data_IF_559085454460
#
_entry.id   IF_559085454460
#
_cell.length_a   1.000
_cell.length_b   1.000
_cell.length_c   1.000
_cell.angle_alpha   90.00
_cell.angle_beta   90.00
_cell.angle_gamma   90.00
#
_symmetry.space_group_name_H-M   'P 1'
#
loop_
_entity.id
_entity.type
_entity.pdbx_description
1 polymer ?
#
# COMPACT_ATOMS: atom_id res chain seq x y z
N UNK A 1 -18.21 -2.14 -6.65
CA UNK A 1 -16.77 -1.47 -7.85
C UNK A 1 -15.99 -1.99 -7.87
N UNK A 2 -15.17 -2.94 -9.02
CA UNK A 2 -13.60 -3.06 -8.90
C UNK A 2 -13.46 -2.71 -9.99
N UNK A 3 -12.15 -1.89 -9.84
CA UNK A 3 -11.28 -1.13 -10.53
C UNK A 3 -9.60 -1.27 -10.20
N UNK A 4 -9.27 -1.73 -11.14
CA UNK A 4 -7.49 -1.08 -10.99
C UNK A 4 -6.88 -0.39 -12.46
N UNK A 5 -5.76 0.81 -11.99
CA UNK A 5 -5.15 1.40 -13.27
C UNK A 5 -3.94 0.87 -13.08
N UNK A 6 -3.97 0.54 -14.57
CA UNK A 6 -2.28 -0.54 -14.81
C UNK A 6 -1.76 -0.16 -15.74
N UNK A 7 -0.40 0.72 -16.25
CA UNK A 7 -0.09 0.77 -17.23
C UNK A 7 -0.64 -0.14 -18.59
N UNK A 8 -0.22 0.99 -19.59
CA UNK A 8 -0.59 0.41 -20.95
C UNK A 8 0.30 -1.54 -21.62
N UNK A 9 1.96 -0.74 -20.74
CA UNK A 9 2.30 -2.35 -20.72
C UNK A 9 2.47 -3.45 -20.12
N UNK A 10 1.29 -3.39 -19.64
CA UNK A 10 1.07 -4.34 -18.13
C UNK A 10 2.04 -4.56 -17.09
N UNK A 11 2.98 -3.80 -17.09
CA UNK A 11 4.37 -3.79 -15.97
C UNK A 11 3.95 -3.48 -14.75
N UNK A 12 3.31 -2.54 -14.75
CA UNK A 12 2.98 -1.66 -13.77
C UNK A 12 1.47 -1.64 -13.28
N UNK A 13 1.28 -1.33 -11.83
CA UNK A 13 -0.17 -1.47 -11.14
C UNK A 13 0.17 -0.41 -10.54
N UNK A 14 -0.61 1.25 -10.49
CA UNK A 14 -0.65 2.17 -9.70
C UNK A 14 -1.49 1.83 -8.97
N UNK A 15 -3.05 1.54 -8.53
CA UNK A 15 -4.13 1.36 -8.09
C UNK A 15 -4.98 0.34 -8.39
N UNK A 16 -5.08 -0.04 -7.05
CA UNK A 16 -6.66 -1.23 -6.59
C UNK A 16 -7.26 -0.79 -6.07
N UNK A 17 -8.80 -0.88 -6.82
CA UNK A 17 -9.75 -0.31 -5.92
C UNK A 17 -10.77 -1.44 -5.53
N UNK A 18 -11.65 -1.57 -4.17
CA UNK A 18 -12.88 -2.30 -4.02
C UNK A 18 -13.86 -1.78 -3.31
N UNK A 19 -15.18 -1.32 -3.48
CA UNK A 19 -16.39 -0.67 -3.23
C UNK A 19 -17.04 -1.10 -3.08
N UNK A 20 -17.84 -1.75 -2.06
CA UNK A 20 -19.12 -2.51 -1.87
C UNK A 20 -20.64 -1.89 -0.97
N UNK A 21 -19.71 -0.16 -0.25
CA UNK A 21 -20.60 0.55 -0.06
C UNK A 21 -20.44 1.96 0.02
N UNK A 22 -20.85 2.91 -1.00
CA UNK A 22 -20.41 4.53 -1.44
C UNK A 22 -20.86 5.11 -0.37
N UNK A 23 -21.64 5.31 0.66
CA UNK A 23 -21.72 6.07 1.87
C UNK A 23 -21.18 5.78 2.88
N UNK A 24 -20.13 5.21 2.98
CA UNK A 24 -18.95 5.08 4.28
C UNK A 24 -17.91 5.24 2.75
N UNK A 25 -16.68 5.51 4.15
CA UNK A 25 -15.40 5.99 4.01
C UNK A 25 -14.83 4.86 3.44
N UNK A 26 -13.04 4.68 2.81
CA UNK A 26 -12.28 4.12 2.08
C UNK A 26 -10.93 3.61 3.14
N UNK A 27 -10.60 2.82 3.36
CA UNK A 27 -8.90 2.53 3.79
C UNK A 27 -8.07 2.46 2.62
N UNK A 28 -7.05 3.03 2.81
CA UNK A 28 -5.68 2.95 1.52
C UNK A 28 -4.57 1.95 2.37
N UNK A 29 -4.56 1.03 1.57
CA UNK A 29 -3.31 0.34 2.04
C UNK A 29 -1.90 0.39 1.56
N UNK A 30 -1.23 1.09 1.82
CA UNK A 30 0.13 1.16 1.37
C UNK A 30 1.03 -0.17 1.46
N UNK A 31 1.18 -0.96 0.55
CA UNK A 31 1.99 -2.24 0.48
C UNK A 31 3.60 -2.37 -0.48
N UNK A 32 3.82 -3.38 -0.47
CA UNK A 32 4.76 -3.04 -1.16
C UNK A 32 4.72 -3.23 -2.60
N UNK A 33 4.22 -4.24 -3.20
CA UNK A 33 4.53 -4.32 -4.62
C UNK A 33 2.91 -5.10 -4.86
N UNK A 34 2.59 -4.72 -6.28
CA UNK A 34 1.50 -5.55 -6.95
C UNK A 34 2.02 -7.16 -6.95
N UNK A 35 0.95 -8.13 -6.94
CA UNK A 35 0.89 -8.95 -7.19
C UNK A 35 -0.05 -9.29 -8.44
N UNK A 36 -0.90 -10.62 -8.59
CA UNK A 36 -1.69 -10.73 -9.43
C UNK A 36 -3.60 -10.20 -9.43
N UNK A 37 -3.70 -9.87 -8.51
CA UNK A 37 -4.68 -9.18 -8.59
C UNK A 37 -4.95 -7.52 -9.55
N UNK A 38 -6.40 -7.77 -10.18
CA UNK A 38 -6.90 -6.85 -11.08
C UNK A 38 -7.77 -5.89 -11.06
N UNK A 39 -8.65 -5.65 -12.20
CA UNK A 39 -9.71 -4.62 -12.08
C UNK A 39 -10.83 -5.95 -12.10
N UNK A 40 -10.47 -7.56 -12.07
CA UNK A 40 -11.77 -8.26 -12.46
C UNK A 40 -11.33 -9.20 -10.83
N UNK A 41 -10.27 -9.94 -10.84
CA UNK A 41 -9.56 -10.91 -9.71
C UNK A 41 -9.14 -10.24 -8.59
N UNK A 42 -9.29 -10.97 -7.52
CA UNK A 42 -8.40 -10.65 -6.19
C UNK A 42 -7.97 -11.49 -5.39
N UNK A 43 -6.50 -11.64 -5.26
CA UNK A 43 -6.08 -12.47 -4.63
C UNK A 43 -6.03 -12.42 -3.15
N UNK A 44 -5.43 -13.12 -2.14
CA UNK A 44 -5.76 -13.88 -1.22
C UNK A 44 -5.17 -12.67 -0.33
N UNK A 45 -4.28 -11.58 -0.49
CA UNK A 45 -3.79 -9.95 0.03
C UNK A 45 -4.92 -9.38 0.02
N UNK A 46 -5.58 -9.10 -1.20
CA UNK A 46 -6.71 -8.21 -1.18
C UNK A 46 -8.51 -8.93 -0.57
N UNK A 47 -8.08 -10.36 -0.85
CA UNK A 47 -9.78 -10.21 -0.01
C UNK A 47 -9.58 -10.33 1.70
N UNK A 48 -7.84 -10.41 2.18
CA UNK A 48 -7.96 -9.94 3.88
C UNK A 48 -8.00 -8.34 4.26
N UNK A 49 -7.36 -7.86 2.89
CA UNK A 49 -7.24 -6.18 3.10
C UNK A 49 -8.59 -5.83 3.38
N UNK A 50 -9.56 -6.40 2.16
CA UNK A 50 -11.20 -6.29 2.36
C UNK A 50 -11.93 -6.48 3.44
N UNK A 51 -11.34 -7.70 4.07
CA UNK A 51 -11.57 -8.09 5.53
C UNK A 51 -11.67 -7.29 6.62
N UNK A 52 -10.61 -6.83 6.51
CA UNK A 52 -10.27 -5.51 7.64
C UNK A 52 -11.17 -4.39 7.19
N UNK A 53 -11.40 -3.95 6.19
CA UNK A 53 -11.58 -2.63 5.68
C UNK A 53 -13.14 -2.27 6.48
N UNK A 54 -13.95 -4.04 6.31
CA UNK A 54 -15.55 -4.20 6.58
C UNK A 54 -15.15 -4.53 7.92
N UNK A 55 -14.57 -4.84 8.46
CA UNK A 55 -14.56 -5.25 10.27
C UNK A 55 -14.53 -3.91 11.09
N UNK A 56 -13.51 -2.96 10.19
CA UNK A 56 -13.69 -1.80 11.00
C UNK A 56 -14.96 -0.30 10.53
N UNK A 57 -15.59 -1.22 9.65
CA UNK A 57 -17.03 0.24 8.97
C UNK A 57 -16.55 0.53 7.82
N UNK A 58 -15.47 0.37 7.28
CA UNK A 58 -15.48 0.85 5.89
C UNK A 58 -16.25 -0.09 4.91
N UNK A 59 -16.63 1.20 3.36
CA UNK A 59 -17.45 0.80 2.69
C UNK A 59 -16.70 0.43 1.31
N UNK A 60 -14.99 1.11 1.73
CA UNK A 60 -14.35 0.49 0.57
C UNK A 60 -12.64 0.76 0.89
N UNK A 61 -12.00 -0.08 0.13
CA UNK A 61 -10.78 0.01 0.15
C UNK A 61 -9.71 0.36 -1.41
N UNK A 62 -8.96 0.69 -0.89
CA UNK A 62 -7.88 0.99 -2.24
C UNK A 62 -6.60 0.48 -1.64
N UNK A 63 -5.66 -0.42 -2.73
CA UNK A 63 -4.39 -0.45 -2.60
C UNK A 63 -3.24 0.19 -3.24
N UNK A 64 -2.53 0.79 -2.86
CA UNK A 64 -1.30 1.63 -3.35
C UNK A 64 -0.17 0.82 -3.07
N UNK A 65 1.08 1.05 -3.93
CA UNK A 65 2.27 0.23 -3.32
C UNK A 65 3.63 1.34 -3.13
N UNK A 66 4.32 0.90 -2.82
CA UNK A 66 6.08 1.65 -2.64
C UNK A 66 6.18 1.18 -3.62
N UNK A 67 6.42 0.33 -4.93
CA UNK A 67 7.13 0.32 -5.95
C UNK A 67 5.60 -0.27 -6.82
N UNK A 68 5.46 0.31 -8.23
CA UNK A 68 4.35 -0.11 -9.03
C UNK A 68 4.68 -1.34 -9.67
N UNK A 69 5.59 -2.08 -9.77
CA UNK A 69 6.37 -3.12 -10.72
C UNK A 69 5.55 -4.88 -10.06
N UNK A 70 5.08 -4.61 -11.21
CA UNK A 70 3.56 -6.38 -10.96
C UNK A 70 5.18 -7.52 -10.74
N UNK A 71 5.37 -8.12 -9.51
CA UNK A 71 6.14 -8.88 -9.10
C UNK A 71 5.86 -10.05 -8.80
N UNK A 72 5.37 -11.54 -9.17
CA UNK A 72 4.91 -12.59 -8.18
C UNK A 72 6.29 -13.09 -7.41
N UNK A 73 7.62 -13.07 -7.55
CA UNK A 73 8.18 -13.36 -7.07
C UNK A 73 9.55 -12.22 -6.54
N UNK A 74 10.19 -12.09 -5.03
CA UNK A 74 11.05 -11.28 -4.70
C UNK A 74 12.30 -10.83 -5.73
N UNK A 75 12.81 -11.83 -6.03
CA UNK A 75 14.11 -12.08 -6.88
C UNK A 75 13.46 -10.83 -8.18
N UNK A 76 12.05 -11.36 -9.19
CA UNK A 76 12.36 -10.15 -10.15
C UNK A 76 11.71 -8.62 -9.12
N UNK A 77 10.99 -9.09 -8.37
CA UNK A 77 11.43 -6.71 -7.82
C UNK A 77 12.73 -6.62 -7.60
N UNK A 78 14.02 -7.16 -7.05
CA UNK A 78 14.93 -6.90 -6.82
C UNK A 78 15.82 -6.61 -8.08
N UNK A 79 15.60 -7.33 -8.89
CA UNK A 79 15.79 -7.43 -10.15
C UNK A 79 15.35 -5.61 -11.08
N UNK A 80 14.25 -5.31 -10.73
CA UNK A 80 13.55 -4.43 -11.38
C UNK A 80 14.25 -2.80 -10.66
N UNK A 81 14.57 -3.40 -9.04
CA UNK A 81 14.84 -2.61 -8.73
C UNK A 81 16.68 -1.91 -9.07
N UNK A 82 17.13 -2.79 -9.45
CA UNK A 82 18.56 -2.43 -9.92
C UNK A 82 18.46 -1.73 -10.94
N UNK A 83 17.65 -2.01 -11.79
CA UNK A 83 17.61 -1.50 -13.00
C UNK A 83 17.46 0.17 -13.30
N UNK A 84 17.99 1.23 -13.43
CA UNK A 84 18.52 2.34 -13.41
C UNK A 84 17.99 2.78 -14.60
N UNK A 85 16.87 2.34 -15.73
CA UNK A 85 16.65 3.37 -16.98
C UNK A 85 15.79 4.38 -16.22
N UNK A 86 15.68 5.22 -17.83
CA UNK A 86 14.05 6.34 -17.51
C UNK A 86 12.93 5.66 -17.22
N UNK A 87 12.80 4.79 -17.94
CA UNK A 87 11.46 3.89 -17.42
C UNK A 87 11.09 3.39 -16.43
N UNK A 88 12.01 3.08 -15.45
CA UNK A 88 12.03 2.89 -13.87
C UNK A 88 11.43 4.45 -13.72
N UNK A 89 12.94 4.91 -13.43
CA UNK A 89 12.47 6.48 -13.07
C UNK A 89 10.76 7.01 -13.47
N UNK A 90 10.20 7.14 -14.65
CA UNK A 90 9.20 7.43 -14.86
C UNK A 90 8.31 6.43 -14.35
N UNK A 91 8.07 5.48 -14.08
CA UNK A 91 7.34 4.62 -13.33
C UNK A 91 6.88 4.37 -11.80
N UNK A 92 7.97 5.34 -10.90
CA UNK A 92 8.62 5.08 -9.47
C UNK A 92 7.81 6.87 -9.12
N UNK A 93 7.83 8.10 -10.51
CA UNK A 93 7.09 9.45 -10.03
C UNK A 93 5.61 9.22 -10.28
N UNK A 94 5.42 8.36 -11.27
CA UNK A 94 4.06 8.35 -11.63
C UNK A 94 3.04 7.82 -10.09
N UNK A 95 3.65 6.56 -9.82
CA UNK A 95 3.28 5.78 -8.97
C UNK A 95 3.43 6.40 -7.73
N UNK A 96 3.91 7.25 -7.25
CA UNK A 96 4.11 8.47 -5.97
C UNK A 96 2.81 9.02 -6.34
N UNK A 97 2.34 9.90 -7.16
CA UNK A 97 1.43 10.76 -7.53
C UNK A 97 0.02 10.08 -7.42
N UNK A 98 -0.23 8.73 -8.03
CA UNK A 98 -1.19 7.87 -7.68
C UNK A 98 -1.47 7.79 -6.18
N UNK A 99 -0.37 7.56 -5.55
CA UNK A 99 -0.59 6.87 -3.79
C UNK A 99 -1.06 8.49 -3.30
N UNK A 100 -0.29 9.41 -3.69
CA UNK A 100 -0.79 10.61 -2.71
C UNK A 100 -2.54 11.30 -3.31
N UNK A 101 -2.94 10.67 -4.49
CA UNK A 101 -3.74 11.02 -4.91
C UNK A 101 -5.05 9.87 -3.95
N UNK A 102 -4.42 9.13 -3.72
CA UNK A 102 -5.20 8.52 -2.83
C UNK A 102 -5.01 8.21 -1.45
N UNK A 103 -4.15 8.82 -1.11
CA UNK A 103 -4.16 9.40 0.49
C UNK A 103 -5.19 10.02 0.61
N UNK A 104 -4.91 11.23 -0.43
CA UNK A 104 -6.27 12.34 -0.10
C UNK A 104 -7.42 12.00 -0.49
N UNK A 105 -7.65 10.41 -0.78
CA UNK A 105 -9.38 10.49 -1.23
C UNK A 105 -9.30 9.82 0.48
N UNK A 106 -8.75 8.82 0.91
CA UNK A 106 -8.47 7.94 2.09
C UNK A 106 -9.38 8.55 3.45
N UNK A 107 -9.90 7.65 3.84
CA UNK A 107 -10.35 8.05 5.82
C UNK A 107 -9.75 7.55 6.26
N UNK A 108 -8.81 6.39 6.00
CA UNK A 108 -7.83 5.51 6.72
C UNK A 108 -6.61 5.02 6.00
N UNK A 109 -5.40 5.32 6.46
CA UNK A 109 -4.42 4.95 5.79
C UNK A 109 -3.62 3.79 6.25
N UNK A 110 -3.55 2.71 6.21
CA UNK A 110 -2.34 1.66 6.74
C UNK A 110 -1.28 1.16 5.58
N UNK A 111 0.10 1.04 6.89
CA UNK A 111 1.30 0.98 6.03
C UNK A 111 1.07 -0.79 6.26
N UNK A 112 1.68 -1.36 5.47
CA UNK A 112 1.72 -2.81 5.09
C UNK A 112 2.48 -3.48 4.25
N UNK A 113 3.68 -2.56 3.64
CA UNK A 113 4.72 -3.67 2.90
C UNK A 113 5.09 -5.23 3.24
N UNK A 114 5.28 -5.44 5.15
CA UNK A 114 5.91 -6.47 4.93
C UNK A 114 7.26 -6.39 5.23
N UNK A 115 7.68 -7.52 6.55
CA UNK A 115 9.83 -7.37 6.94
C UNK A 115 10.18 -7.41 6.23
N UNK A 116 10.22 -7.62 4.71
CA UNK A 116 11.65 -7.74 4.07
C UNK A 116 11.98 -6.75 3.48
N UNK A 117 11.20 -5.92 3.45
CA UNK A 117 11.71 -4.28 2.87
C UNK A 117 11.37 -3.30 4.43
N UNK A 118 12.60 -3.53 5.00
CA UNK A 118 13.25 -2.85 6.26
C UNK A 118 13.24 -1.37 6.33
N UNK A 119 12.31 -0.64 7.42
CA UNK A 119 12.18 0.35 7.69
C UNK A 119 11.29 1.16 6.75
N UNK A 120 11.11 1.99 6.82
CA UNK A 120 10.09 3.21 5.77
C UNK A 120 10.47 4.33 5.36
N UNK A 121 9.87 3.86 3.71
CA UNK A 121 10.33 4.35 2.30
C UNK A 121 10.40 6.19 2.80
N UNK A 122 11.53 6.90 2.12
CA UNK A 122 11.27 8.80 3.12
C UNK A 122 10.14 9.72 2.04
N UNK A 123 9.93 8.78 1.01
CA UNK A 123 8.71 9.42 0.36
C UNK A 123 7.35 9.31 1.19
N UNK A 124 7.24 8.26 1.76
CA UNK A 124 5.90 7.61 2.37
C UNK A 124 6.27 8.65 3.70
N UNK A 125 6.95 9.10 4.09
CA UNK A 125 6.66 10.17 5.57
C UNK A 125 5.84 10.97 4.80
N UNK A 126 6.15 11.57 3.54
CA UNK A 126 5.55 12.53 3.15
C UNK A 126 3.77 12.70 3.40
N UNK A 127 3.51 10.79 3.06
CA UNK A 127 1.87 11.24 3.30
C UNK A 127 1.30 11.97 4.57
N UNK A 128 2.18 11.99 5.33
CA UNK A 128 1.74 12.11 6.68
C UNK A 128 1.11 13.42 6.89
N UNK A 129 1.80 14.29 6.02
CA UNK A 129 1.36 15.44 5.90
C UNK A 129 0.15 16.02 5.07
N UNK A 130 -0.74 14.62 4.42
CA UNK A 130 -2.30 14.77 3.70
C UNK A 130 -2.77 13.75 4.98
N UNK A 131 -2.37 13.05 5.39
CA UNK A 131 -3.37 12.06 6.52
C UNK A 131 -2.30 11.10 7.34
N UNK A 132 -2.93 11.08 8.69
CA UNK A 132 -2.08 10.36 9.50
C UNK A 132 -1.94 9.06 9.10
N UNK A 133 -0.67 8.18 9.16
CA UNK A 133 -0.19 7.12 9.13
C UNK A 133 -0.34 6.16 10.01
N UNK A 134 -0.89 4.55 9.18
CA UNK A 134 -1.21 3.56 10.33
C UNK A 134 -0.61 1.90 10.48
N UNK A 135 -0.75 1.45 11.00
CA UNK A 135 -0.34 -0.24 10.81
C UNK A 135 -0.99 -0.72 11.55
N UNK A 136 -0.90 -2.54 11.67
CA UNK A 136 -1.66 -3.43 12.14
C UNK A 136 -0.61 -4.02 13.39
N UNK A 137 0.53 -4.26 12.87
CA UNK A 137 1.73 -4.83 13.47
C UNK A 137 3.12 -4.37 13.16
N UNK A 138 4.10 -4.29 13.83
CA UNK A 138 5.60 -3.59 13.90
C UNK A 138 6.11 -5.06 13.05
N UNK A 139 6.77 -5.17 12.75
CA UNK A 139 8.31 -6.48 12.30
C UNK A 139 9.43 -6.14 13.83
N UNK A 140 10.25 -6.97 14.08
CA UNK A 140 10.97 -6.58 15.13
C UNK A 140 11.65 -5.79 15.69
N UNK A 141 12.08 -5.00 14.24
CA UNK A 141 12.90 -3.96 14.15
C UNK A 141 12.11 -3.00 14.68
N UNK A 142 10.67 -2.70 15.03
CA UNK A 142 9.89 -1.93 15.58
C UNK A 142 9.22 -0.63 14.68
N UNK A 143 9.64 -0.83 13.20
CA UNK A 143 9.23 0.29 12.78
C UNK A 143 8.59 -0.02 11.38
N UNK A 144 9.04 -1.43 10.63
CA UNK A 144 8.51 -1.89 9.59
C UNK A 144 7.15 -2.32 9.71
N UNK A 145 5.90 -2.13 9.01
CA UNK A 145 5.06 -2.59 9.36
C UNK A 145 4.98 -3.82 8.52
N UNK A 146 4.27 -5.04 9.02
CA UNK A 146 4.01 -6.15 8.77
C UNK A 146 2.97 -6.52 7.82
N UNK A 147 2.85 -7.50 6.58
CA UNK A 147 2.05 -7.81 5.94
C UNK A 147 0.90 -7.93 6.26
N UNK A 148 -0.38 -7.82 5.30
CA UNK A 148 -1.75 -8.60 5.89
C UNK A 148 -1.60 -10.15 5.94
N UNK A 149 -1.42 -10.98 5.27
CA UNK A 149 -0.40 -11.83 5.35
C UNK A 149 0.17 -12.42 6.69
N UNK A 150 1.05 -11.76 7.04
CA UNK A 150 1.73 -12.03 8.18
C UNK A 150 1.59 -12.14 9.16
N UNK A 151 0.83 -13.42 9.49
CA UNK A 151 0.34 -14.27 10.39
C UNK A 151 -0.26 -13.48 11.81
N UNK A 152 -1.02 -12.00 11.06
CA UNK A 152 -1.63 -11.67 11.76
C UNK A 152 -2.95 -11.88 12.53
N UNK A 153 -3.84 -11.66 13.57
CA UNK A 153 -4.84 -11.28 13.96
C UNK A 153 -6.40 -11.05 12.82
N UNK A 154 -7.05 -11.87 13.10
CA UNK A 154 -8.42 -10.90 12.21
C UNK A 154 -9.09 -9.77 12.78
N UNK A 155 -8.32 -9.74 14.15
CA UNK A 155 -9.33 -8.74 15.18
C UNK A 155 -8.54 -7.70 15.54
N UNK A 156 -7.54 -7.38 14.70
CA UNK A 156 -6.47 -6.14 15.08
C UNK A 156 -7.37 -5.25 14.76
N UNK A 157 -6.98 -3.95 15.18
CA UNK A 157 -7.36 -2.44 15.00
C UNK A 157 -6.05 -1.80 14.09
N UNK A 158 -5.87 -0.86 13.19
CA UNK A 158 -5.03 0.49 13.41
C UNK A 158 -4.67 0.95 14.27
N UNK A 159 -2.98 1.00 14.37
CA UNK A 159 -2.49 1.72 15.46
C UNK A 159 -1.82 2.74 14.58
N UNK A 160 -1.48 4.35 15.63
CA UNK A 160 -1.32 5.65 14.34
C UNK A 160 0.52 5.23 14.59
N UNK A 161 1.05 5.58 13.47
CA UNK A 161 2.51 5.66 13.55
C UNK A 161 2.65 6.76 14.76
N UNK A 162 3.60 6.99 15.49
CA UNK A 162 4.73 8.04 16.10
C UNK A 162 5.31 8.05 15.31
N UNK A 163 5.40 9.29 14.34
CA UNK A 163 6.49 9.84 13.39
C UNK A 163 6.77 10.89 14.39
N UNK A 164 8.02 10.77 15.20
CA UNK A 164 8.74 12.03 15.46
C UNK A 164 9.32 12.77 14.16
N UNK A 165 8.86 13.82 14.48
CA UNK A 165 9.54 15.18 14.41
C UNK A 165 10.85 15.28 14.43
N UNK A 166 11.35 14.45 13.85
CA UNK A 166 13.20 15.18 14.03
C UNK A 166 13.44 16.61 13.76
N UNK A 167 12.77 17.35 14.25
CA UNK A 167 13.59 18.61 14.47
C UNK A 167 14.80 18.59 14.44
N UNK A 168 15.61 18.43 13.64
CA UNK A 168 16.64 18.64 13.65
C UNK A 168 17.31 20.38 13.70
N UNK A 169 17.93 20.38 14.88
CA UNK A 169 17.99 22.02 15.27
C UNK A 169 19.41 21.98 15.05
#
# INVERSE_FOLDING_TARGET
>A
MKKAIISDCNKYRYELHREWDKKKGKVLFVMLNPSTACGVTDDLTTIRCMNFAKKWGYGGMMIGNIYPFRAKRPKDLKKWLNDTTVFVYGAHRTNKAHVQEMTHKADLVVCAWGCNNKGMPGWIHDLADYRALHYLELCDDGVTPKHPLGNLSKDLVPKRYKLNTIIEG
#
